data_IF_749600088227
#
_entry.id   IF_749600088227
#
_cell.length_a   1.000
_cell.length_b   1.000
_cell.length_c   1.000
_cell.angle_alpha   90.00
_cell.angle_beta   90.00
_cell.angle_gamma   90.00
#
_symmetry.space_group_name_H-M   'P 1'
#
loop_
_entity.id
_entity.type
_entity.pdbx_description
1 polymer ?
#
# COMPACT_ATOMS: atom_id res chain seq x y z
N UNK A 1 -15.11 14.30 17.26
CA UNK A 1 -14.58 14.38 16.03
C UNK A 1 -12.84 13.61 15.68
N UNK A 2 -12.30 13.86 16.53
CA UNK A 2 -10.51 13.04 16.55
C UNK A 2 -10.96 11.90 16.75
N UNK A 3 -11.82 10.70 17.49
CA UNK A 3 -12.12 9.62 17.65
C UNK A 3 -12.33 8.66 16.25
N UNK A 4 -13.28 9.30 15.54
CA UNK A 4 -13.09 8.55 13.95
C UNK A 4 -12.35 8.78 12.90
N UNK A 5 -11.92 10.11 12.98
CA UNK A 5 -10.36 10.25 12.40
C UNK A 5 -9.38 9.24 12.62
N UNK A 6 -9.24 9.19 13.72
CA UNK A 6 -8.01 7.90 14.92
C UNK A 6 -8.51 6.80 14.54
N UNK A 7 -9.76 6.42 14.48
CA UNK A 7 -10.06 4.64 13.28
C UNK A 7 -10.19 4.78 12.09
N UNK A 8 -10.87 5.73 11.32
CA UNK A 8 -10.58 5.78 10.02
C UNK A 8 -8.86 5.83 9.55
N UNK A 9 -7.96 6.25 10.59
CA UNK A 9 -6.52 6.28 10.22
C UNK A 9 -6.04 4.40 10.13
N UNK A 10 -6.32 4.53 11.75
CA UNK A 10 -5.57 2.64 11.44
C UNK A 10 -6.86 1.90 10.36
N UNK A 11 -7.50 2.31 10.07
CA UNK A 11 -7.80 1.49 9.06
C UNK A 11 -7.52 1.18 7.77
N UNK A 12 -7.57 2.53 7.29
CA UNK A 12 -6.50 2.99 6.25
C UNK A 12 -5.02 2.46 6.15
N UNK A 13 -4.45 2.21 7.17
CA UNK A 13 -3.04 1.66 7.61
C UNK A 13 -2.88 0.24 7.89
N UNK A 14 -4.19 -0.13 8.14
CA UNK A 14 -4.49 -1.78 7.79
C UNK A 14 -4.30 -2.18 6.33
N UNK A 15 -5.34 -1.38 5.88
CA UNK A 15 -5.52 -1.75 3.90
C UNK A 15 -4.74 -1.57 3.67
N UNK A 16 -3.35 -0.31 3.85
CA UNK A 16 -2.21 -0.04 2.90
C UNK A 16 -1.11 -1.03 3.19
N UNK A 17 -1.29 -1.56 4.51
CA UNK A 17 -0.38 -2.56 5.23
C UNK A 17 -0.38 -4.25 4.23
N UNK A 18 -1.86 -4.49 4.19
CA UNK A 18 -2.72 -5.77 3.26
C UNK A 18 -1.89 -5.35 2.02
N UNK A 19 -2.12 -4.35 1.33
CA UNK A 19 -2.34 -4.61 -0.44
C UNK A 19 -0.68 -4.29 -0.18
N UNK A 20 0.44 -3.81 0.47
CA UNK A 20 1.92 -3.91 0.51
C UNK A 20 2.35 -5.25 0.59
N UNK A 21 1.74 -5.95 1.53
CA UNK A 21 1.59 -7.54 1.69
C UNK A 21 1.58 -8.28 0.37
N UNK A 22 0.08 -7.89 0.05
CA UNK A 22 0.05 -8.66 -1.70
C UNK A 22 1.07 -8.56 -2.63
N UNK A 23 0.93 -7.54 -3.16
CA UNK A 23 2.29 -6.78 -3.73
C UNK A 23 4.16 -7.55 -3.46
N UNK A 24 4.32 -6.67 -2.19
CA UNK A 24 5.10 -8.53 -1.72
C UNK A 24 5.11 -9.76 -1.90
N UNK A 25 3.75 -10.08 -1.45
CA UNK A 25 4.13 -11.46 -2.28
C UNK A 25 4.21 -12.28 -3.45
N UNK A 26 3.19 -11.50 -4.33
CA UNK A 26 3.41 -11.32 -6.04
C UNK A 26 4.77 -11.05 -6.44
N UNK A 27 5.51 -10.49 -5.54
CA UNK A 27 6.99 -10.16 -6.44
C UNK A 27 7.56 -11.12 -5.93
N UNK A 28 7.81 -11.87 -4.57
CA UNK A 28 8.56 -12.76 -3.57
C UNK A 28 8.44 -13.77 -4.70
N UNK A 29 6.80 -13.94 -5.41
CA UNK A 29 6.56 -15.50 -6.53
C UNK A 29 7.28 -15.16 -7.74
N UNK A 30 7.41 -14.10 -8.26
CA UNK A 30 7.97 -13.47 -9.18
C UNK A 30 9.97 -13.97 -9.26
N UNK A 31 10.36 -14.39 -7.92
CA UNK A 31 11.31 -14.43 -8.19
C UNK A 31 12.36 -13.26 -7.39
N UNK A 32 12.19 -11.93 -7.00
CA UNK A 32 12.29 -10.85 -6.65
C UNK A 32 13.08 -10.94 -5.21
N UNK A 33 14.24 -11.03 -4.80
CA UNK A 33 14.67 -11.59 -3.34
C UNK A 33 14.41 -10.03 -2.38
N UNK A 34 12.92 -10.59 -1.96
CA UNK A 34 12.92 -9.49 -0.73
C UNK A 34 13.27 -9.26 0.56
N UNK A 35 14.48 -9.08 0.56
CA UNK A 35 14.83 -8.63 1.96
C UNK A 35 13.93 -8.14 3.33
N UNK A 36 13.59 -8.81 4.42
CA UNK A 36 13.12 -8.24 5.86
C UNK A 36 13.21 -7.27 5.97
N UNK A 37 14.30 -6.28 5.64
CA UNK A 37 14.48 -4.94 6.06
C UNK A 37 13.15 -4.11 5.55
N UNK A 38 12.62 -3.40 5.76
CA UNK A 38 11.69 -2.31 5.53
C UNK A 38 10.78 -2.32 4.01
N UNK A 39 9.82 -3.02 4.47
CA UNK A 39 8.10 -3.35 3.43
C UNK A 39 8.13 -1.97 3.17
N UNK A 40 8.44 -0.92 3.21
CA UNK A 40 8.09 0.25 2.66
C UNK A 40 8.69 0.69 1.44
N UNK A 41 10.03 0.70 1.93
CA UNK A 41 10.93 1.12 0.83
C UNK A 41 11.10 0.00 -0.27
N UNK A 42 10.67 -1.60 -0.29
CA UNK A 42 10.47 -2.17 -0.92
C UNK A 42 9.58 -1.84 -1.81
N UNK A 43 8.35 -1.64 -0.75
CA UNK A 43 6.77 -1.79 -1.42
C UNK A 43 7.05 -0.36 -2.82
N UNK A 44 7.97 0.45 -2.49
CA UNK A 44 7.56 1.42 -3.40
C UNK A 44 8.61 1.21 -4.44
N UNK A 45 10.09 0.20 -4.13
CA UNK A 45 10.77 0.30 -5.30
C UNK A 45 10.22 -0.92 -6.25
N UNK A 46 9.46 -2.27 -5.76
CA UNK A 46 8.68 -2.75 -6.44
C UNK A 46 7.62 -2.44 -7.28
N UNK A 47 7.09 -1.44 -6.56
CA UNK A 47 5.52 -1.13 -7.10
C UNK A 47 5.30 -0.82 -8.39
N UNK A 48 6.78 -0.24 -9.41
CA UNK A 48 6.70 -0.50 -10.88
C UNK A 48 7.08 -1.45 -11.60
N UNK A 49 7.76 -2.65 -10.85
CA UNK A 49 8.03 -3.98 -11.10
C UNK A 49 6.84 -4.99 -11.16
N UNK A 50 6.11 -4.32 -9.86
CA UNK A 50 4.64 -5.21 -9.94
C UNK A 50 3.37 -4.54 -10.96
N UNK A 51 3.18 -3.07 -11.41
CA UNK A 51 2.79 -3.07 -12.01
C UNK A 51 3.10 -3.23 -13.47
N UNK A 52 4.16 -3.42 -13.93
CA UNK A 52 5.10 -4.37 -14.98
C UNK A 52 4.27 -5.80 -15.09
N UNK A 53 4.36 -6.13 -14.39
CA UNK A 53 4.25 -7.49 -14.50
C UNK A 53 3.20 -8.18 -14.40
N UNK A 54 2.00 -7.01 -13.03
CA UNK A 54 0.97 -7.83 -13.86
C UNK A 54 0.14 -7.20 -14.82
N UNK A 55 0.77 -5.82 -15.20
CA UNK A 55 0.17 -6.13 -16.78
C UNK A 55 0.86 -6.89 -17.68
N UNK A 56 1.73 -7.45 -17.69
CA UNK A 56 1.67 -8.43 -18.48
C UNK A 56 1.21 -9.52 -18.34
N UNK A 57 1.38 -10.23 -17.33
CA UNK A 57 0.50 -11.37 -17.27
C UNK A 57 -1.02 -11.48 -17.07
N UNK A 58 -1.53 -10.25 -16.46
CA UNK A 58 -2.91 -10.21 -16.77
C UNK A 58 -3.81 -9.47 -17.53
N UNK A 59 -2.76 -8.67 -18.35
CA UNK A 59 -3.44 -7.92 -19.06
C UNK A 59 -3.86 -6.22 -18.80
N UNK A 60 -3.97 -6.52 -17.40
CA UNK A 60 -4.49 -4.87 -16.62
C UNK A 60 -3.43 -5.34 -15.35
N UNK A 61 -2.95 -3.66 -14.63
CA UNK A 61 -2.40 -3.35 -13.51
C UNK A 61 -3.88 -4.31 -12.22
N UNK A 62 -2.70 -5.15 -11.45
CA UNK A 62 -3.59 -5.60 -10.46
C UNK A 62 -3.67 -4.35 -9.12
N UNK A 63 -5.31 -4.80 -8.98
CA UNK A 63 -5.90 -4.28 -7.70
C UNK A 63 -4.90 -3.22 -6.47
N UNK A 64 -4.03 -4.40 -6.23
CA UNK A 64 -3.03 -3.93 -5.13
C UNK A 64 -2.46 -2.97 -5.03
N UNK A 65 -2.06 -2.06 -6.29
CA UNK A 65 -1.38 -1.05 -6.89
C UNK A 65 -2.43 0.01 -6.42
N UNK A 66 -3.48 0.19 -7.07
CA UNK A 66 -4.19 1.24 -7.14
C UNK A 66 -4.86 1.44 -5.45
N UNK A 67 -5.22 0.20 -4.40
CA UNK A 67 -5.26 -0.08 -3.15
C UNK A 67 -4.27 0.56 -2.24
N UNK A 68 -2.84 0.21 -2.80
CA UNK A 68 -1.90 0.96 -2.32
C UNK A 68 -1.63 2.39 -2.18
N UNK A 69 -1.83 2.79 -3.40
CA UNK A 69 -1.63 4.28 -3.66
C UNK A 69 -3.56 4.94 -2.89
N UNK A 70 -4.47 4.84 -3.05
CA UNK A 70 -5.44 5.40 -2.40
C UNK A 70 -5.88 4.69 -1.02
N UNK A 71 -5.00 3.90 -0.32
CA UNK A 71 -5.07 3.85 0.95
C UNK A 71 -3.88 4.56 1.82
N UNK A 72 -2.45 5.16 0.56
CA UNK A 72 -1.79 5.98 1.41
C UNK A 72 -2.26 7.54 1.17
N UNK A 73 -2.61 7.67 0.41
CA UNK A 73 -3.44 8.98 0.14
C UNK A 73 -4.48 9.20 1.16
N UNK A 74 -4.94 8.06 1.59
CA UNK A 74 -6.17 8.33 2.61
C UNK A 74 -5.52 8.48 3.96
N UNK A 75 -4.18 8.12 4.23
CA UNK A 75 -3.56 7.86 5.76
C UNK A 75 -3.24 9.29 5.89
N UNK A 76 -2.69 9.79 4.62
CA UNK A 76 -1.97 11.29 4.68
C UNK A 76 -3.60 12.45 4.87
N UNK A 77 -4.39 12.25 4.50
CA UNK A 77 -5.68 13.02 4.58
C UNK A 77 -5.89 12.90 5.95
N UNK A 78 -6.41 11.76 6.43
CA UNK A 78 -6.70 11.65 7.94
C UNK A 78 -5.78 12.02 9.00
N UNK A 79 -4.15 11.66 7.99
CA UNK A 79 -3.59 12.07 9.26
C UNK A 79 -3.68 13.69 9.89
N UNK A 80 -3.63 14.64 8.89
CA UNK A 80 -4.09 16.00 8.62
C UNK A 80 -5.33 16.15 9.11
N UNK A 81 -6.58 15.83 9.14
CA UNK A 81 -7.61 15.59 9.62
C UNK A 81 -8.06 15.60 11.21
N UNK A 82 -7.20 14.52 11.46
CA UNK A 82 -6.50 14.13 13.03
C UNK A 82 -5.87 15.32 13.62
N UNK A 83 -4.99 15.93 12.88
CA UNK A 83 -3.86 17.06 13.27
C UNK A 83 -4.67 18.07 13.05
N UNK A 84 -5.83 18.66 12.25
CA UNK A 84 -6.54 19.58 12.90
C UNK A 84 -7.29 19.47 13.69
N UNK A 85 -7.94 18.60 14.06
CA UNK A 85 -8.98 17.97 15.14
C UNK A 85 -8.47 17.91 16.30
N UNK A 86 -7.24 18.08 16.52
CA UNK A 86 -6.85 18.17 17.95
C UNK A 86 -6.82 19.85 18.24
#
# INVERSE_FOLDING_TARGET
>A
MSRLFLLALVVAGLVNYLCSLHILRVMAKSGARIGRFEIRWQVHKHLASYRQLTLERDGRVGLAWYGYRVSLGLLVLFLVLLLLSL
#
